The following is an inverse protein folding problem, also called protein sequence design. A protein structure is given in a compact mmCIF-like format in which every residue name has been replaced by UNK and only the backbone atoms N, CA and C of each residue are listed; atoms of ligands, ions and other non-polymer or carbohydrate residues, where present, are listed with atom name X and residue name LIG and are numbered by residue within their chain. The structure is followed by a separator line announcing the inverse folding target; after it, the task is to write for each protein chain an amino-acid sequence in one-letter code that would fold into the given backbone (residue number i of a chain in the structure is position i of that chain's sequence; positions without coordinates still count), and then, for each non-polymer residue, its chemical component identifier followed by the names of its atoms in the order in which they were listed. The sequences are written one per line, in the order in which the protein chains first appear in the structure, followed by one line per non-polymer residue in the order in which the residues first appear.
data_IF_669524369292
#
_entry.id   IF_669524369292
#
_cell.length_a   1.000
_cell.length_b   1.000
_cell.length_c   1.000
_cell.angle_alpha   90.00
_cell.angle_beta   90.00
_cell.angle_gamma   90.00
#
_symmetry.space_group_name_H-M   'P 1'
#
loop_
_entity.id
_entity.type
_entity.pdbx_description
1 polymer ?
#
# COMPACT_ATOMS: atom_id res chain seq x y z
N UNK A 1 -7.96 19.06 -20.95
CA UNK A 1 -6.61 18.46 -20.90
C UNK A 1 -6.55 17.26 -21.54
N UNK A 2 -5.71 16.90 -22.64
CA UNK A 2 -5.48 15.51 -22.82
C UNK A 2 -5.37 14.29 -21.81
N UNK A 3 -5.17 13.23 -22.21
CA UNK A 3 -4.90 12.37 -21.28
C UNK A 3 -3.19 12.39 -20.96
N UNK A 4 -2.25 12.69 -22.00
CA UNK A 4 -1.01 12.91 -21.92
C UNK A 4 -0.89 14.46 -21.06
N UNK A 5 -1.52 15.60 -21.38
CA UNK A 5 -1.47 17.24 -20.77
C UNK A 5 -1.77 16.47 -18.86
N UNK A 6 -2.69 15.55 -18.84
CA UNK A 6 -3.21 14.96 -17.28
C UNK A 6 -1.94 14.45 -16.87
N UNK A 7 -1.32 14.02 -17.59
CA UNK A 7 -0.29 12.87 -16.56
C UNK A 7 0.87 13.55 -16.87
N UNK A 8 1.31 14.23 -17.36
CA UNK A 8 2.26 15.13 -17.47
C UNK A 8 2.26 16.31 -16.05
N UNK A 9 1.07 17.34 -16.13
CA UNK A 9 0.50 17.83 -14.72
C UNK A 9 0.60 16.83 -13.31
N UNK A 10 0.18 15.90 -13.27
CA UNK A 10 -0.04 14.86 -12.04
C UNK A 10 1.19 13.92 -11.98
N UNK A 11 1.96 14.21 -12.32
CA UNK A 11 3.58 13.77 -12.58
C UNK A 11 4.03 13.48 -11.12
N UNK A 12 4.39 12.45 -10.09
CA UNK A 12 4.93 12.57 -9.06
C UNK A 12 6.01 11.97 -8.87
N UNK A 13 6.47 10.50 -10.05
CA UNK A 13 7.86 9.92 -9.92
C UNK A 13 8.64 10.34 -9.34
N UNK A 14 9.04 11.97 -9.49
CA UNK A 14 9.92 12.68 -8.52
C UNK A 14 10.01 12.05 -7.21
N UNK A 15 8.82 12.19 -6.44
CA UNK A 15 8.37 11.94 -5.24
C UNK A 15 8.70 10.40 -4.43
N UNK A 16 9.15 9.59 -4.89
CA UNK A 16 9.27 8.21 -4.98
C UNK A 16 10.75 7.90 -4.73
N UNK A 17 10.72 6.62 -3.64
CA UNK A 17 12.04 6.29 -3.70
C UNK A 17 12.52 4.65 -4.04
N UNK A 18 13.09 5.19 -5.34
CA UNK A 18 13.44 3.30 -5.88
C UNK A 18 13.25 4.12 -7.72
N UNK A 19 13.13 2.90 -8.15
CA UNK A 19 13.42 3.15 -9.70
C UNK A 19 11.55 2.90 -10.26
N UNK A 20 10.95 3.71 -10.44
CA UNK A 20 9.44 4.11 -10.73
C UNK A 20 9.23 4.79 -12.23
N UNK A 21 8.98 3.98 -12.97
CA UNK A 21 8.69 4.56 -14.32
C UNK A 21 7.83 6.10 -14.41
N UNK A 22 6.78 5.44 -14.08
CA UNK A 22 5.21 6.05 -13.67
C UNK A 22 4.48 6.35 -12.38
N UNK A 23 4.22 7.35 -12.31
CA UNK A 23 3.35 7.63 -10.91
C UNK A 23 2.49 8.85 -11.43
N UNK A 24 1.33 8.54 -11.29
CA UNK A 24 0.36 9.88 -11.07
C UNK A 24 -0.52 9.93 -9.76
N UNK A 25 -0.46 11.55 -9.46
CA UNK A 25 -1.01 12.19 -8.11
C UNK A 25 -2.61 11.90 -8.47
N UNK A 26 -3.61 11.39 -7.80
CA UNK A 26 -4.78 11.89 -7.82
C UNK A 26 -5.10 12.65 -6.86
N UNK A 27 -5.27 14.00 -7.25
CA UNK A 27 -5.98 15.37 -6.69
C UNK A 27 -6.94 14.49 -5.75
N UNK A 28 -6.76 15.22 -4.19
CA UNK A 28 -7.55 14.71 -3.50
C UNK A 28 -9.03 15.47 -3.80
N UNK A 29 -9.25 16.93 -3.98
CA UNK A 29 -10.37 17.31 -4.14
C UNK A 29 -11.40 17.49 -4.80
N UNK A 30 -11.11 16.26 -5.88
CA UNK A 30 -12.48 16.16 -6.76
C UNK A 30 -13.73 15.25 -6.34
N UNK A 31 -14.86 15.51 -6.65
CA UNK A 31 -15.86 15.05 -5.66
C UNK A 31 -16.69 13.85 -5.90
N UNK A 32 -17.25 13.62 -6.89
CA UNK A 32 -17.48 12.23 -7.73
C UNK A 32 -17.49 10.86 -7.89
N UNK A 33 -16.32 10.80 -8.86
CA UNK A 33 -16.29 9.27 -8.97
C UNK A 33 -14.84 8.78 -8.14
N UNK A 34 -14.43 10.04 -7.01
CA UNK A 34 -13.45 9.61 -6.24
C UNK A 34 -13.89 9.18 -5.12
N UNK A 35 -15.11 9.88 -4.35
CA UNK A 35 -15.33 9.64 -3.53
C UNK A 35 -15.86 7.86 -2.73
N UNK A 36 -15.93 7.16 -3.77
CA UNK A 36 -16.34 5.67 -3.65
C UNK A 36 -14.98 5.30 -3.12
N UNK A 37 -14.15 5.90 -3.97
CA UNK A 37 -12.72 5.02 -3.31
C UNK A 37 -12.02 5.81 -2.37
N UNK A 38 -12.29 7.03 -1.86
CA UNK A 38 -11.92 7.30 -0.50
C UNK A 38 -12.81 6.63 0.65
N UNK A 39 -14.02 6.43 0.56
CA UNK A 39 -14.86 5.88 1.68
C UNK A 39 -14.59 4.61 1.61
N UNK A 40 -14.21 3.60 0.65
CA UNK A 40 -13.83 2.82 1.15
C UNK A 40 -12.39 2.48 1.97
N UNK A 41 -11.57 3.51 1.55
CA UNK A 41 -10.28 3.44 2.06
C UNK A 41 -10.50 3.81 3.57
N UNK A 42 -11.07 4.73 3.78
CA UNK A 42 -11.57 5.27 5.18
C UNK A 42 -12.72 4.19 6.32
N UNK A 43 -13.15 3.20 5.46
CA UNK A 43 -14.19 2.45 5.68
C UNK A 43 -12.89 1.11 5.86
N UNK A 44 -11.76 0.80 5.63
CA UNK A 44 -11.16 -0.22 5.76
C UNK A 44 -9.99 0.26 6.84
N UNK A 45 -9.78 1.78 6.76
CA UNK A 45 -9.03 1.85 8.19
C UNK A 45 -10.02 1.75 9.44
N UNK A 46 -11.00 2.49 9.54
CA UNK A 46 -12.31 1.59 10.51
C UNK A 46 -12.31 0.47 10.92
N UNK A 47 -12.02 -0.60 9.80
CA UNK A 47 -12.49 -2.20 10.07
C UNK A 47 -11.19 -2.70 10.36
N UNK A 48 -9.85 -2.01 10.13
CA UNK A 48 -8.53 -2.19 10.50
C UNK A 48 -8.47 -1.90 12.14
N UNK A 49 -8.45 -0.70 12.67
CA UNK A 49 -8.64 -0.53 13.99
C UNK A 49 -9.89 -1.27 15.01
N UNK A 50 -11.13 -1.27 14.25
CA UNK A 50 -12.27 -2.51 15.38
C UNK A 50 -11.49 -3.55 15.39
N UNK A 51 -10.47 -4.20 14.08
CA UNK A 51 -9.84 -5.72 14.17
C UNK A 51 -8.73 -5.75 15.33
N UNK A 52 -7.91 -4.74 15.36
CA UNK A 52 -7.33 -4.66 15.99
C UNK A 52 -7.55 -4.60 17.83
N UNK A 53 -8.77 -3.97 17.59
CA UNK A 53 -9.36 -3.74 19.25
C UNK A 53 -9.49 -5.17 19.67
N UNK A 54 -10.51 -5.43 18.89
CA UNK A 54 -11.28 -6.84 19.55
C UNK A 54 -11.00 -8.20 19.22
N UNK A 55 -9.38 -8.54 18.17
CA UNK A 55 -9.71 -9.51 18.44
C UNK A 55 -7.96 -9.26 18.98
N UNK A 56 -7.07 -8.30 18.94
CA UNK A 56 -5.53 -7.97 20.05
C UNK A 56 -5.98 -7.32 20.98
N UNK A 57 -6.96 -7.31 21.35
CA UNK A 57 -7.20 -6.36 22.89
C UNK A 57 -6.29 -4.86 22.86
N UNK A 58 -5.50 -4.52 21.62
CA UNK A 58 -4.89 -3.78 21.90
C UNK A 58 -5.48 -2.23 21.03
N UNK A 59 -5.97 -1.65 21.81
CA UNK A 59 -6.42 0.36 21.32
C UNK A 59 -4.75 1.00 21.03
N UNK A 60 -4.35 0.94 20.24
CA UNK A 60 -3.54 1.80 19.82
C UNK A 60 -3.78 3.31 19.93
N UNK A 61 -4.81 3.87 20.16
CA UNK A 61 -5.51 5.39 20.83
C UNK A 61 -5.28 5.34 21.56
N UNK A 62 -5.67 4.43 22.77
CA UNK A 62 -5.51 4.37 24.41
C UNK A 62 -4.42 4.84 24.88
N UNK A 63 -3.34 4.24 24.09
CA UNK A 63 -2.04 4.04 24.17
C UNK A 63 -1.53 5.95 24.07
N UNK A 64 -2.09 6.47 23.35
CA UNK A 64 -2.08 7.82 22.82
C UNK A 64 -3.22 8.70 23.55
N UNK A 65 -3.16 8.44 24.13
CA UNK A 65 -4.43 9.05 25.35
C UNK A 65 -5.41 9.77 24.72
N UNK A 66 -6.10 9.09 23.66
CA UNK A 66 -7.16 9.05 23.38
C UNK A 66 -8.42 8.36 24.09
N UNK A 67 -9.48 9.23 24.41
CA UNK A 67 -10.68 7.92 24.95
C UNK A 67 -11.64 7.56 23.89
N UNK A 68 -11.86 8.35 22.98
CA UNK A 68 -12.79 8.01 21.86
C UNK A 68 -12.21 7.39 20.60
N UNK A 69 -12.69 6.17 19.85
CA UNK A 69 -12.25 5.76 18.82
C UNK A 69 -12.81 6.98 17.46
N UNK A 70 -11.58 6.82 16.43
CA UNK A 70 -11.81 7.74 15.23
C UNK A 70 -13.31 6.96 14.76
N UNK A 71 -14.25 7.88 14.46
CA UNK A 71 -15.04 7.69 13.32
C UNK A 71 -14.67 8.34 11.50
N UNK A 72 -15.70 8.08 10.75
CA UNK A 72 -15.27 8.23 9.37
C UNK A 72 -14.72 9.52 9.41
N UNK A 73 -15.64 10.23 10.03
CA UNK A 73 -15.28 12.12 9.96
C UNK A 73 -13.70 12.57 10.17
N UNK A 74 -13.50 12.10 11.24
CA UNK A 74 -12.21 12.13 11.90
C UNK A 74 -10.92 11.31 10.99
N UNK A 75 -11.28 10.25 9.77
CA UNK A 75 -9.96 10.09 8.92
C UNK A 75 -9.78 10.73 8.18
N UNK A 76 -9.12 11.28 7.23
CA UNK A 76 -8.73 11.92 6.29
C UNK A 76 -7.67 11.39 5.30
N UNK A 77 -7.98 11.61 4.49
CA UNK A 77 -7.00 10.95 3.17
C UNK A 77 -5.87 12.40 3.03
N UNK A 78 -4.60 12.33 2.96
CA UNK A 78 -3.59 13.06 2.97
C UNK A 78 -2.93 13.23 1.89
N UNK A 79 -2.77 12.03 0.95
CA UNK A 79 -2.05 11.57 -0.41
C UNK A 79 -3.11 10.64 -1.06
N UNK A 80 -3.05 10.34 -2.22
CA UNK A 80 -3.51 9.25 -3.29
C UNK A 80 -2.64 9.22 -4.84
N UNK A 81 -1.99 8.35 -4.69
CA UNK A 81 -1.72 8.31 -6.17
C UNK A 81 -1.29 6.88 -6.71
N UNK A 82 -1.49 6.83 -8.46
CA UNK A 82 -1.41 5.59 -8.76
C UNK A 82 0.05 5.31 -9.64
N UNK A 83 0.44 4.07 -9.18
CA UNK A 83 1.97 3.72 -9.45
C UNK A 83 1.49 2.55 -10.58
N UNK A 84 2.46 2.90 -12.14
CA UNK A 84 2.43 2.23 -13.02
C UNK A 84 4.22 1.30 -13.29
N UNK A 85 4.23 0.19 -12.51
CA UNK A 85 5.25 -0.61 -12.40
C UNK A 85 5.56 -1.15 -13.65
N UNK A 86 6.30 -0.78 -14.25
CA UNK A 86 7.18 -1.96 -15.40
C UNK A 86 8.09 -2.82 -15.08
N UNK A 87 8.29 -3.48 -16.27
CA UNK A 87 9.80 -4.53 -15.54
C UNK A 87 10.73 -3.67 -15.52
N UNK A 88 11.58 -4.77 -14.25
CA UNK A 88 12.82 -3.70 -13.64
C UNK A 88 12.39 -2.48 -12.94
N UNK A 89 10.72 -1.94 -12.89
CA UNK A 89 11.05 -0.82 -11.36
C UNK A 89 10.85 -1.41 -10.57
N UNK A 90 10.78 -0.99 -8.75
CA UNK A 90 11.06 -1.42 -7.71
C UNK A 90 10.93 -0.17 -6.97
N UNK A 91 10.16 -0.22 -5.40
CA UNK A 91 10.21 0.45 -4.72
C UNK A 91 11.56 0.00 -3.21
N UNK A 92 12.39 0.58 -3.36
CA UNK A 92 13.56 -0.15 -1.70
C UNK A 92 12.66 -0.03 -0.42
N UNK A 93 12.81 -0.50 0.65
CA UNK A 93 12.74 -0.41 2.15
C UNK A 93 12.21 0.75 2.35
N UNK A 94 11.14 1.35 2.32
CA UNK A 94 10.66 2.67 2.71
C UNK A 94 9.91 2.62 4.03
N UNK A 95 8.89 4.00 4.46
CA UNK A 95 7.40 4.00 4.96
C UNK A 95 7.01 5.45 4.82
N UNK A 96 5.96 5.76 5.24
CA UNK A 96 5.33 6.62 5.09
C UNK A 96 4.53 7.56 5.91
N UNK A 97 4.79 8.78 6.29
CA UNK A 97 4.16 9.61 7.32
C UNK A 97 2.98 10.45 7.26
N UNK A 98 1.80 9.04 7.85
CA UNK A 98 0.99 8.58 8.00
C UNK A 98 0.14 7.97 9.68
N UNK A 99 -0.72 7.71 9.90
CA UNK A 99 -1.45 6.64 10.66
C UNK A 99 -1.52 5.94 9.71
N UNK A 100 -1.64 5.31 8.71
CA UNK A 100 -2.31 4.44 7.70
C UNK A 100 -1.57 4.51 6.02
N UNK A 101 -1.20 3.74 5.76
CA UNK A 101 -1.45 3.74 4.66
C UNK A 101 -1.85 2.58 3.63
N UNK A 102 -2.49 2.67 2.48
CA UNK A 102 -2.91 1.36 1.52
C UNK A 102 -2.71 1.28 0.46
N UNK A 103 -3.21 0.28 -0.52
CA UNK A 103 -2.54 -0.32 -1.48
C UNK A 103 -3.76 -1.02 -2.41
N UNK A 104 -4.31 -0.76 -3.38
CA UNK A 104 -5.03 -1.37 -4.06
C UNK A 104 -4.38 -1.65 -5.85
N UNK A 105 -4.46 -3.16 -6.19
CA UNK A 105 -4.48 -3.50 -6.88
C UNK A 105 -4.99 -3.31 -8.20
N UNK A 106 -5.26 -2.40 -8.97
CA UNK A 106 -5.77 -2.45 -10.06
C UNK A 106 -6.01 -3.11 -11.72
N UNK A 107 -4.25 -3.75 -11.79
CA UNK A 107 -4.32 -3.97 -12.72
C UNK A 107 -2.76 -5.53 -12.22
N UNK A 108 -2.60 -6.43 -13.06
CA UNK A 108 -1.87 -6.98 -12.71
C UNK A 108 -1.80 -7.79 -14.06
N UNK A 109 -0.29 -8.20 -14.62
CA UNK A 109 0.31 -8.57 -16.13
C UNK A 109 -0.23 -10.17 -16.02
N UNK A 110 -1.25 -9.98 -17.82
CA UNK A 110 -1.36 -11.73 -17.94
C UNK A 110 0.28 -12.32 -17.83
N UNK A 111 0.36 -13.57 -17.32
CA UNK A 111 1.42 -14.42 -17.19
C UNK A 111 2.36 -14.20 -16.04
N UNK A 112 1.89 -13.56 -15.06
CA UNK A 112 2.85 -13.20 -14.07
C UNK A 112 2.60 -14.85 -13.03
N UNK A 113 1.55 -15.21 -12.54
CA UNK A 113 1.56 -16.14 -11.93
C UNK A 113 2.85 -17.63 -12.11
N UNK A 114 3.22 -17.68 -13.83
CA UNK A 114 3.67 -18.14 -14.88
C UNK A 114 4.90 -17.86 -14.34
N UNK A 115 5.43 -16.61 -14.03
CA UNK A 115 7.05 -16.32 -13.30
C UNK A 115 7.02 -16.86 -12.15
N UNK A 116 5.84 -17.11 -11.50
CA UNK A 116 6.07 -17.83 -9.90
C UNK A 116 6.77 -19.14 -10.12
N UNK A 117 6.20 -19.88 -11.13
CA UNK A 117 6.50 -21.25 -11.03
C UNK A 117 7.34 -21.46 -11.83
N UNK A 118 8.21 -20.65 -12.61
CA UNK A 118 9.40 -20.83 -12.64
C UNK A 118 10.61 -21.21 -12.29
N UNK A 119 11.17 -22.01 -12.41
CA UNK A 119 11.87 -23.12 -11.86
C UNK A 119 13.61 -22.22 -11.52
N UNK A 120 13.21 -21.23 -10.24
CA UNK A 120 14.38 -20.19 -9.44
C UNK A 120 15.83 -20.86 -8.83
N UNK A 121 16.49 -20.27 -9.75
CA UNK A 121 17.63 -20.91 -9.17
C UNK A 121 17.53 -20.34 -7.87
N UNK A 122 17.22 -19.31 -7.37
CA UNK A 122 16.97 -18.38 -6.21
C UNK A 122 15.43 -19.25 -5.18
N UNK A 123 16.35 -18.67 -3.83
CA UNK A 123 15.60 -19.67 -3.14
C UNK A 123 13.58 -18.95 -2.83
N UNK A 124 13.72 -18.15 -3.27
CA UNK A 124 12.86 -17.32 -3.05
C UNK A 124 11.92 -16.25 -4.41
N UNK A 125 11.22 -16.49 -5.09
CA UNK A 125 10.24 -16.08 -6.13
C UNK A 125 9.77 -14.73 -5.26
N UNK A 126 10.01 -13.59 -5.67
CA UNK A 126 9.63 -12.68 -5.31
C UNK A 126 9.07 -11.65 -6.51
N UNK A 127 9.31 -11.73 -7.38
CA UNK A 127 8.92 -10.54 -8.86
C UNK A 127 7.77 -10.05 -8.46
N UNK A 128 7.64 -8.78 -8.70
CA UNK A 128 5.99 -8.03 -8.64
C UNK A 128 5.53 -8.65 -7.01
N UNK A 129 6.36 -8.94 -6.12
CA UNK A 129 5.48 -9.44 -4.72
C UNK A 129 5.82 -7.42 -3.94
N UNK A 130 4.95 -7.30 -3.10
CA UNK A 130 5.27 -6.54 -1.75
C UNK A 130 5.55 -7.16 -0.36
N UNK A 131 6.91 -6.72 -0.08
CA UNK A 131 7.20 -7.18 1.11
C UNK A 131 7.23 -6.31 2.35
N UNK A 132 6.69 -6.92 3.42
CA UNK A 132 6.75 -5.97 5.13
C UNK A 132 7.29 -6.76 5.50
N UNK A 133 8.75 -5.72 6.56
CA UNK A 133 9.80 -6.47 7.24
C UNK A 133 9.12 -5.69 8.49
N UNK A 134 9.29 -6.92 9.90
CA UNK A 134 8.63 -5.96 11.06
C UNK A 134 9.61 -6.98 11.81
N UNK A 135 10.22 -6.66 13.17
CA UNK A 135 10.92 -7.09 14.10
C UNK A 135 12.09 -7.45 13.41
N UNK A 136 13.05 -8.46 14.17
CA UNK A 136 14.00 -9.42 13.76
C UNK A 136 13.88 -10.47 13.42
N UNK A 137 14.71 -11.30 12.47
CA UNK A 137 14.67 -12.94 12.55
C UNK A 137 14.86 -13.35 13.91
N UNK A 138 14.21 -14.29 13.91
CA UNK A 138 14.33 -15.42 15.52
C UNK A 138 13.87 -16.56 15.20
N UNK A 139 14.67 -18.14 15.72
CA UNK A 139 14.54 -19.19 16.10
C UNK A 139 12.83 -19.04 15.70
N UNK A 140 12.23 -19.68 15.00
CA UNK A 140 10.45 -20.30 15.07
C UNK A 140 9.20 -18.71 14.87
N UNK A 141 10.25 -17.58 13.98
CA UNK A 141 9.34 -16.30 14.01
C UNK A 141 9.82 -16.13 12.86
N UNK A 142 8.92 -15.35 12.21
CA UNK A 142 8.79 -14.77 10.72
C UNK A 142 9.30 -13.45 11.14
N UNK A 143 9.75 -12.64 10.24
CA UNK A 143 10.62 -10.59 10.37
C UNK A 143 9.93 -10.49 9.02
N UNK A 144 8.92 -11.20 8.20
CA UNK A 144 8.74 -10.34 7.37
C UNK A 144 7.38 -11.12 6.69
N UNK A 145 6.34 -10.44 5.93
CA UNK A 145 5.54 -11.39 5.23
C UNK A 145 5.25 -10.61 3.63
N UNK A 146 5.20 -11.89 2.55
CA UNK A 146 5.31 -11.45 1.15
C UNK A 146 3.64 -11.15 0.75
N UNK A 147 3.12 -10.35 -0.39
CA UNK A 147 2.17 -10.96 -1.01
C UNK A 147 2.25 -10.66 -2.61
N UNK A 148 1.26 -11.47 -3.03
CA UNK A 148 1.02 -11.38 -4.88
C UNK A 148 0.26 -10.35 -4.95
N UNK A 149 0.34 -9.73 -5.61
CA UNK A 149 -0.56 -9.07 -6.58
C UNK A 149 -1.68 -9.43 -7.24
N UNK A 150 -2.95 -9.08 -6.92
CA UNK A 150 -4.09 -9.79 -7.24
C UNK A 150 -5.05 -8.43 -7.60
N UNK A 151 -5.24 -8.42 -9.04
CA UNK A 151 -6.70 -7.22 -8.78
C UNK A 151 -8.06 -7.12 -7.75
N UNK A 152 -8.05 -6.42 -7.12
CA UNK A 152 -9.02 -5.97 -6.08
C UNK A 152 -8.85 -6.01 -4.64
N UNK A 153 -7.13 -6.98 -4.84
CA UNK A 153 -6.59 -6.38 -3.53
C UNK A 153 -6.72 -5.38 -3.15
N UNK A 154 -6.51 -5.61 -1.72
CA UNK A 154 -6.71 -4.06 -0.97
C UNK A 154 -5.73 -4.67 0.41
N UNK A 155 -4.50 -3.97 0.52
CA UNK A 155 -3.78 -3.44 1.81
C UNK A 155 -3.86 -2.23 2.13
N UNK A 156 -4.09 -2.82 3.88
CA UNK A 156 -3.98 -1.78 4.50
C UNK A 156 -2.78 -2.16 5.82
N UNK A 157 -2.05 -0.79 5.90
CA UNK A 157 -0.68 -1.50 7.25
C UNK A 157 -0.61 0.26 7.53
N UNK A 158 -0.17 -0.02 9.15
CA UNK A 158 0.17 1.24 9.88
C UNK A 158 1.62 1.94 8.67
N UNK A 159 1.43 3.35 8.68
CA UNK A 159 2.41 4.08 7.85
C UNK A 159 3.81 3.51 8.10
N UNK A 160 3.70 3.62 9.34
CA UNK A 160 5.53 3.39 9.97
C UNK A 160 6.23 2.10 9.49
N UNK A 161 5.04 1.09 8.96
CA UNK A 161 5.53 -0.01 8.67
C UNK A 161 6.51 -0.57 7.53
N UNK A 162 7.38 -0.97 7.64
CA UNK A 162 8.58 -0.64 6.27
C UNK A 162 8.28 -1.80 5.28
N UNK A 163 8.20 -1.57 3.86
CA UNK A 163 7.41 -2.04 2.73
C UNK A 163 8.59 -1.74 1.69
N UNK A 164 8.89 -2.68 1.12
CA UNK A 164 9.44 -3.04 -0.11
C UNK A 164 8.53 -3.64 -1.46
N UNK A 165 8.62 -3.32 -2.62
CA UNK A 165 8.08 -3.75 -3.90
C UNK A 165 9.23 -4.30 -4.84
N UNK A 166 9.35 -5.56 -5.12
CA UNK A 166 10.33 -6.30 -6.15
C UNK A 166 10.03 -6.12 -7.33
N UNK A 167 10.78 -5.72 -8.30
CA UNK A 167 10.44 -5.34 -9.98
C UNK A 167 10.09 -6.79 -10.37
#
# INVERSE_FOLDING_TARGET
LSSEEKSKQWDWSHKLVGKVSKEIQIPVTDKDDRAFLFNTMKQGCLDYLNYMIDVKRNNPWTRMGTKTLPTLSNIHLTQSWVVSQYAGDFNPFHHHNADFSAGIYLKVPEGMNDEWEEDFKDHYPAKGLIEFGFGEAQSFRSDNLKFKPEVGKFLIFPSWLKHLVYP
#
